data_IF_086992323711
#
_entry.id   IF_086992323711
#
_cell.length_a   1.000
_cell.length_b   1.000
_cell.length_c   1.000
_cell.angle_alpha   90.00
_cell.angle_beta   90.00
_cell.angle_gamma   90.00
#
_symmetry.space_group_name_H-M   'P 1'
#
loop_
_entity.id
_entity.type
_entity.pdbx_description
1 polymer ?
#
# COMPACT_ATOMS: atom_id res chain seq x y z
N UNK A 1 35.31 0.97 9.76
CA UNK A 1 34.30 0.66 10.71
C UNK A 1 33.07 1.65 11.05
N UNK A 2 33.43 2.85 10.77
CA UNK A 2 31.97 3.55 11.02
C UNK A 2 31.09 3.60 9.56
N UNK A 3 31.34 3.21 8.52
CA UNK A 3 30.54 3.45 7.58
C UNK A 3 29.27 2.49 7.80
N UNK A 4 29.54 0.94 8.00
CA UNK A 4 28.50 -0.03 9.14
C UNK A 4 27.70 0.75 9.75
N UNK A 5 27.36 1.32 10.09
CA UNK A 5 26.79 1.85 11.87
C UNK A 5 26.35 3.40 10.94
N UNK A 6 26.58 3.93 9.82
CA UNK A 6 25.47 4.92 9.11
C UNK A 6 24.54 3.89 8.21
N UNK A 7 25.14 3.08 7.85
CA UNK A 7 24.37 2.11 6.60
C UNK A 7 23.16 1.73 7.72
N UNK A 8 23.58 0.98 8.58
CA UNK A 8 22.59 0.40 9.85
C UNK A 8 20.94 1.18 10.45
N UNK A 9 21.76 2.83 10.67
CA UNK A 9 21.11 3.50 10.88
C UNK A 9 20.04 4.04 10.03
N UNK A 10 20.68 4.11 8.25
CA UNK A 10 19.90 4.78 7.36
C UNK A 10 18.88 3.71 6.92
N UNK A 11 19.26 2.44 7.17
CA UNK A 11 18.01 1.36 7.31
C UNK A 11 17.02 1.42 8.21
N UNK A 12 17.52 1.35 9.36
CA UNK A 12 16.12 1.73 10.46
C UNK A 12 15.38 3.05 9.78
N UNK A 13 15.97 3.90 9.16
CA UNK A 13 14.82 5.39 9.38
C UNK A 13 14.14 4.98 8.53
N UNK A 14 14.18 4.66 7.35
CA UNK A 14 13.67 4.20 5.57
C UNK A 14 12.94 3.28 6.39
N UNK A 15 13.18 2.11 7.58
CA UNK A 15 11.99 0.89 8.04
C UNK A 15 10.88 1.68 8.36
N UNK A 16 10.62 2.55 9.29
CA UNK A 16 9.69 3.39 9.72
C UNK A 16 8.62 4.35 8.87
N UNK A 17 9.58 4.51 7.89
CA UNK A 17 8.62 5.59 7.02
C UNK A 17 8.18 4.63 5.42
N UNK A 18 8.62 3.31 5.94
CA UNK A 18 7.89 2.14 4.99
C UNK A 18 6.67 1.72 5.83
N UNK A 19 6.56 1.93 7.15
CA UNK A 19 5.72 0.77 8.03
C UNK A 19 4.08 1.25 7.59
N UNK A 20 4.69 3.00 7.56
CA UNK A 20 3.07 3.77 7.33
C UNK A 20 2.33 3.05 6.27
N UNK A 21 3.14 3.30 5.06
CA UNK A 21 2.31 2.70 3.84
C UNK A 21 1.83 1.13 3.91
N UNK A 22 3.13 0.43 4.09
CA UNK A 22 2.63 -0.90 4.77
C UNK A 22 1.15 -1.46 5.07
N UNK A 23 1.19 -0.81 6.64
CA UNK A 23 0.02 -0.63 7.85
C UNK A 23 -1.03 -0.51 6.63
N UNK A 24 -1.19 0.63 6.17
CA UNK A 24 -2.43 0.96 5.28
C UNK A 24 -2.38 0.11 3.66
N UNK A 25 -1.43 -0.80 3.48
CA UNK A 25 -2.09 -1.68 2.63
C UNK A 25 -2.46 -2.90 3.04
N UNK A 26 -2.16 -3.22 4.44
CA UNK A 26 -2.26 -4.32 5.01
C UNK A 26 -3.88 -4.30 5.47
N UNK A 27 -3.96 -3.22 6.15
CA UNK A 27 -5.51 -2.72 6.37
C UNK A 27 -6.72 -2.81 4.63
N UNK A 28 -6.18 -2.41 3.75
CA UNK A 28 -7.00 -2.31 2.29
C UNK A 28 -6.94 -3.65 2.03
N UNK A 29 -6.69 -5.12 2.23
CA UNK A 29 -6.27 -6.25 1.64
C UNK A 29 -7.25 -6.77 2.55
N UNK A 30 -7.41 -6.60 4.29
CA UNK A 30 -8.58 -6.90 4.88
C UNK A 30 -9.54 -7.11 4.50
N UNK A 31 -10.24 -5.21 4.51
CA UNK A 31 -11.19 -4.25 4.00
C UNK A 31 -11.27 -5.13 2.34
N UNK A 32 -11.13 -5.62 1.31
CA UNK A 32 -10.84 -6.22 0.23
C UNK A 32 -11.54 -7.44 0.69
N UNK A 33 -10.90 -8.08 1.03
CA UNK A 33 -11.38 -9.70 1.40
C UNK A 33 -12.53 -9.71 1.72
N UNK A 34 -13.04 -8.78 3.19
CA UNK A 34 -14.55 -8.94 3.26
C UNK A 34 -15.54 -8.37 2.65
N UNK A 35 -14.84 -7.22 1.77
CA UNK A 35 -16.23 -7.02 0.58
C UNK A 35 -16.20 -8.05 -0.24
N UNK A 36 -15.32 -8.75 -0.77
CA UNK A 36 -15.37 -9.54 -2.13
C UNK A 36 -16.17 -10.84 -1.27
N UNK A 37 -15.90 -11.19 -0.28
CA UNK A 37 -16.80 -12.25 0.49
C UNK A 37 -17.78 -12.06 0.51
N UNK A 38 -18.62 -10.66 1.38
CA UNK A 38 -20.29 -9.84 1.14
C UNK A 38 -20.47 -10.04 -0.57
N UNK A 39 -20.07 -9.82 -0.96
CA UNK A 39 -20.33 -9.64 -2.74
C UNK A 39 -20.44 -10.88 -3.13
N UNK A 40 -19.52 -12.02 -2.67
CA UNK A 40 -19.97 -13.18 -3.15
C UNK A 40 -21.40 -14.25 -2.75
N UNK A 41 -21.37 -13.18 -1.27
CA UNK A 41 -22.78 -14.29 -0.30
C UNK A 41 -24.17 -13.43 -0.62
N UNK A 42 -23.45 -12.22 -0.88
CA UNK A 42 -25.12 -11.42 -0.57
C UNK A 42 -25.77 -11.20 -2.13
N UNK A 43 -24.52 -11.33 -3.30
CA UNK A 43 -25.52 -10.76 -4.49
C UNK A 43 -26.06 -12.57 -5.16
N UNK A 44 -27.00 -12.08 -5.92
CA UNK A 44 -27.09 -13.89 -6.64
C UNK A 44 -26.69 -13.64 -7.78
N UNK A 45 -26.63 -12.65 -8.64
CA UNK A 45 -26.43 -12.43 -10.03
C UNK A 45 -25.01 -12.59 -10.03
N UNK A 46 -24.66 -13.02 -10.98
CA UNK A 46 -23.56 -13.21 -11.64
C UNK A 46 -22.78 -11.80 -12.38
N UNK A 47 -23.30 -11.08 -13.08
CA UNK A 47 -23.01 -10.04 -13.79
C UNK A 47 -22.94 -9.32 -12.75
N UNK A 48 -23.84 -8.89 -12.16
CA UNK A 48 -24.04 -7.92 -10.79
C UNK A 48 -22.08 -8.21 -10.27
N UNK A 49 -22.44 -9.20 -9.82
CA UNK A 49 -20.52 -9.44 -9.00
C UNK A 49 -19.35 -8.90 -10.06
N UNK A 50 -19.21 -9.45 -11.29
CA UNK A 50 -18.31 -9.28 -12.26
C UNK A 50 -18.34 -7.23 -12.18
N UNK A 51 -19.37 -6.69 -12.20
CA UNK A 51 -19.49 -5.24 -12.57
C UNK A 51 -18.94 -4.52 -11.22
N UNK A 52 -19.57 -5.01 -10.25
CA UNK A 52 -19.11 -4.77 -8.92
C UNK A 52 -17.67 -5.16 -8.10
N UNK A 53 -17.06 -5.99 -9.11
CA UNK A 53 -15.80 -6.53 -8.28
C UNK A 53 -14.87 -5.69 -9.26
N UNK A 54 -15.27 -5.43 -10.74
CA UNK A 54 -13.54 -4.77 -11.66
C UNK A 54 -13.55 -3.26 -11.38
N UNK A 55 -14.45 -2.57 -10.54
CA UNK A 55 -14.22 -1.63 -10.19
C UNK A 55 -13.23 -1.70 -8.66
N UNK A 56 -13.51 -2.18 -7.51
CA UNK A 56 -12.58 -2.24 -7.09
C UNK A 56 -11.31 -2.42 -7.11
N UNK A 57 -11.01 -3.74 -8.24
CA UNK A 57 -9.94 -4.35 -8.55
C UNK A 57 -9.42 -3.14 -8.98
N UNK A 58 -9.69 -2.53 -10.04
CA UNK A 58 -9.04 -1.13 -10.55
C UNK A 58 -8.50 0.20 -9.47
N UNK A 59 -9.39 0.02 -8.34
CA UNK A 59 -9.05 0.86 -7.43
C UNK A 59 -7.54 0.66 -6.47
N UNK A 60 -7.74 -1.40 -6.55
CA UNK A 60 -6.73 -2.07 -5.85
C UNK A 60 -4.89 -1.79 -6.73
N UNK A 61 -5.27 -2.13 -7.89
CA UNK A 61 -4.27 -1.63 -8.87
C UNK A 61 -3.04 -0.32 -8.92
N UNK A 62 -4.17 0.78 -8.99
CA UNK A 62 -4.12 2.05 -8.63
C UNK A 62 -3.05 1.93 -6.86
N UNK A 63 -3.62 1.84 -6.00
CA UNK A 63 -3.03 1.67 -4.30
C UNK A 63 -1.70 0.74 -4.63
N UNK A 64 -1.82 -0.25 -5.18
CA UNK A 64 -0.57 -0.84 -5.20
C UNK A 64 0.53 -0.11 -5.74
N UNK A 65 0.06 1.06 -7.15
CA UNK A 65 1.23 1.27 -7.84
C UNK A 65 1.43 2.74 -6.94
N UNK A 66 0.53 3.68 -6.08
CA UNK A 66 0.78 4.76 -5.32
C UNK A 66 2.05 4.07 -4.07
N UNK A 67 1.91 2.81 -3.72
CA UNK A 67 2.46 2.18 -2.12
C UNK A 67 3.91 1.70 -2.91
N UNK A 68 4.30 1.66 -4.38
CA UNK A 68 5.86 1.09 -4.97
C UNK A 68 6.32 2.57 -5.01
N UNK A 69 5.50 3.57 -5.87
CA UNK A 69 6.02 5.14 -5.88
C UNK A 69 6.47 5.61 -4.10
N UNK A 70 5.93 5.28 -3.55
CA UNK A 70 6.09 5.81 -2.02
C UNK A 70 7.25 4.97 -2.07
N UNK A 71 7.55 3.86 -1.48
CA UNK A 71 8.56 3.12 -1.14
C UNK A 71 9.70 3.78 -1.91
N UNK A 72 10.05 3.74 -3.97
CA UNK A 72 10.76 4.50 -3.74
C UNK A 72 11.65 5.71 -4.02
N UNK A 73 10.68 6.46 -3.55
CA UNK A 73 10.60 7.81 -3.27
C UNK A 73 11.51 7.83 -1.65
N UNK A 74 11.13 7.01 -0.57
CA UNK A 74 11.95 7.11 0.54
C UNK A 74 13.01 6.30 0.01
N UNK A 75 13.45 5.55 -0.55
CA UNK A 75 14.50 4.74 -1.13
C UNK A 75 15.49 6.00 -1.90
N UNK A 76 15.09 6.46 -3.05
CA UNK A 76 15.72 7.51 -3.87
C UNK A 76 16.21 8.66 -3.06
N UNK A 77 15.90 8.66 -1.61
CA UNK A 77 16.66 9.96 -0.80
C UNK A 77 16.22 11.25 -1.29
N UNK A 78 14.97 11.32 -2.76
CA UNK A 78 14.49 12.17 -2.55
C UNK A 78 14.03 12.70 -1.16
N UNK A 79 14.08 14.09 -0.19
CA UNK A 79 13.49 14.15 0.63
C UNK A 79 11.77 14.37 0.38
N UNK A 80 11.38 13.54 1.05
CA UNK A 80 9.84 13.67 1.29
C UNK A 80 9.86 15.08 2.58
N UNK A 81 9.77 16.26 1.58
CA UNK A 81 9.88 17.52 1.93
C UNK A 81 8.37 18.13 2.31
N UNK A 82 7.76 16.77 2.64
CA UNK A 82 6.26 17.40 3.40
C UNK A 82 6.39 17.58 4.78
N UNK A 83 7.39 16.94 5.32
CA UNK A 83 8.19 17.37 6.89
C UNK A 83 8.09 19.14 6.87
N UNK A 84 8.61 19.79 5.68
CA UNK A 84 9.08 21.23 5.80
C UNK A 84 7.96 22.33 5.86
N UNK A 85 6.73 22.04 5.56
CA UNK A 85 5.15 22.98 5.58
C UNK A 85 4.93 22.81 7.11
#
# INVERSE_FOLDING_TARGET
MCYNLIDIKFREVNMKKIIAPLIVTALFIVYFVVYFAVLIFVIPSLVAKIILGIIPLAFAAVMIYVCIQRIKEIRSGEEDDLSKY
#
